data_IF_966351951411
#
_entry.id   IF_966351951411
#
_cell.length_a   1.000
_cell.length_b   1.000
_cell.length_c   1.000
_cell.angle_alpha   90.00
_cell.angle_beta   90.00
_cell.angle_gamma   90.00
#
_symmetry.space_group_name_H-M   'P 1'
#
loop_
_entity.id
_entity.type
_entity.pdbx_description
1 polymer ?
#
# COMPACT_ATOMS: atom_id res chain seq x y z
N UNK A 1 18.05 23.06 4.53
CA UNK A 1 16.85 22.99 5.58
C UNK A 1 15.71 22.47 4.56
N UNK A 2 15.01 21.56 4.83
CA UNK A 2 13.38 21.84 3.83
C UNK A 2 12.27 22.26 4.21
N UNK A 3 12.09 22.97 3.12
CA UNK A 3 11.22 24.22 3.22
C UNK A 3 9.43 23.69 2.73
N UNK A 4 9.90 22.22 2.11
CA UNK A 4 8.29 21.72 1.83
C UNK A 4 8.17 20.30 2.10
N UNK A 5 6.84 20.17 2.25
CA UNK A 5 6.37 18.56 2.94
C UNK A 5 5.23 17.85 2.09
N UNK A 6 5.56 17.30 1.67
CA UNK A 6 4.33 15.99 0.91
C UNK A 6 4.41 15.23 2.07
N UNK A 7 2.54 14.75 1.96
CA UNK A 7 1.90 13.63 2.67
C UNK A 7 1.45 12.84 2.13
N UNK A 8 1.44 11.11 2.03
CA UNK A 8 0.90 10.84 1.42
C UNK A 8 0.14 9.37 2.24
N UNK A 9 -0.64 8.52 2.29
CA UNK A 9 -1.45 8.04 3.02
C UNK A 9 -2.34 6.63 1.99
N UNK A 10 -1.79 5.51 2.30
CA UNK A 10 -2.78 4.27 1.47
C UNK A 10 -3.46 4.02 2.08
N UNK A 11 -4.92 3.58 2.10
CA UNK A 11 -5.60 2.55 2.57
C UNK A 11 -6.41 1.48 1.92
N UNK A 12 -5.77 0.32 2.75
CA UNK A 12 -5.71 -0.97 2.18
C UNK A 12 -6.10 -1.48 2.86
N UNK A 13 -7.23 -3.08 2.68
CA UNK A 13 -7.39 -4.43 2.94
C UNK A 13 -7.50 -5.07 2.06
N UNK A 14 -6.70 -6.06 3.00
CA UNK A 14 -6.44 -7.61 2.32
C UNK A 14 -7.93 -8.14 2.07
N UNK A 15 -8.24 -8.76 0.80
CA UNK A 15 -9.06 -10.18 0.83
C UNK A 15 -8.26 -11.17 1.20
N UNK A 16 -8.78 -11.97 2.24
CA UNK A 16 -8.54 -12.91 2.99
C UNK A 16 -8.77 -13.97 2.61
N UNK A 17 -7.73 -15.07 2.51
CA UNK A 17 -7.81 -16.51 2.08
C UNK A 17 -8.54 -16.85 3.26
N UNK A 18 -9.25 -18.43 2.66
CA UNK A 18 -10.34 -19.04 3.69
C UNK A 18 -9.10 -20.36 4.13
N UNK A 19 -8.90 -20.20 5.25
CA UNK A 19 -8.21 -21.33 5.63
C UNK A 19 -9.12 -22.03 7.10
N UNK A 20 -9.44 -23.01 7.16
CA UNK A 20 -8.42 -24.12 6.23
C UNK A 20 -8.89 -24.09 4.87
N UNK A 21 -8.34 -24.65 3.55
CA UNK A 21 -8.41 -24.45 3.00
C UNK A 21 -9.54 -25.17 2.12
N UNK A 22 -10.66 -24.94 1.10
CA UNK A 22 -11.49 -25.63 0.53
C UNK A 22 -11.22 -26.20 -0.79
N UNK A 23 -11.79 -27.34 -1.15
CA UNK A 23 -11.78 -28.03 -2.20
C UNK A 23 -13.00 -27.13 -3.67
N UNK A 24 -12.18 -26.85 -4.54
CA UNK A 24 -13.51 -26.17 -5.41
C UNK A 24 -14.05 -27.36 -6.19
N UNK A 25 -15.33 -27.58 -5.85
CA UNK A 25 -15.93 -28.84 -6.65
C UNK A 25 -15.67 -28.70 -8.20
N UNK A 26 -15.92 -29.76 -9.03
CA UNK A 26 -15.49 -30.09 -10.13
C UNK A 26 -16.61 -29.90 -10.89
N UNK A 27 -16.57 -28.29 -11.98
CA UNK A 27 -17.57 -27.66 -12.56
C UNK A 27 -18.09 -26.81 -11.93
N UNK A 28 -17.93 -26.58 -10.83
CA UNK A 28 -17.96 -24.98 -10.40
C UNK A 28 -18.11 -23.63 -11.16
N UNK A 29 -19.29 -22.74 -11.21
CA UNK A 29 -19.68 -22.45 -12.09
C UNK A 29 -18.41 -20.68 -11.50
N UNK A 30 -17.58 -19.97 -12.23
CA UNK A 30 -16.62 -18.95 -12.14
C UNK A 30 -17.31 -18.03 -10.66
N UNK A 31 -18.41 -17.39 -11.03
CA UNK A 31 -18.67 -16.87 -9.94
C UNK A 31 -18.66 -16.61 -8.53
N UNK A 32 -19.30 -18.39 -8.54
CA UNK A 32 -18.67 -19.18 -7.21
C UNK A 32 -17.89 -19.84 -6.65
N UNK A 33 -16.46 -19.61 -7.43
CA UNK A 33 -15.10 -19.95 -6.91
C UNK A 33 -14.83 -19.40 -6.27
N UNK A 34 -14.64 -17.70 -6.02
CA UNK A 34 -14.10 -16.80 -4.85
C UNK A 34 -14.76 -17.15 -3.40
N UNK A 35 -16.40 -17.79 -3.38
CA UNK A 35 -16.07 -18.27 -2.19
C UNK A 35 -15.81 -19.70 -1.41
N UNK A 36 -15.13 -19.93 -2.45
CA UNK A 36 -13.92 -21.48 -1.63
C UNK A 36 -12.86 -20.78 -1.49
N UNK A 37 -12.38 -19.86 -2.00
CA UNK A 37 -11.32 -19.44 -1.84
C UNK A 37 -10.94 -18.16 -0.87
N UNK A 38 -11.72 -17.27 -0.82
CA UNK A 38 -11.57 -16.03 0.32
C UNK A 38 -12.65 -16.37 1.76
N UNK A 39 -12.53 -15.52 2.28
CA UNK A 39 -13.17 -15.39 3.70
C UNK A 39 -13.55 -14.17 4.26
N UNK A 40 -15.13 -14.09 3.21
CA UNK A 40 -15.69 -12.89 3.04
C UNK A 40 -15.83 -12.12 5.00
N UNK A 41 -16.14 -13.63 5.80
CA UNK A 41 -16.83 -13.04 6.87
C UNK A 41 -15.42 -12.19 7.85
N UNK A 42 -14.41 -13.29 7.41
CA UNK A 42 -13.25 -12.68 8.47
C UNK A 42 -12.57 -11.31 7.68
N UNK A 43 -12.99 -11.04 6.50
CA UNK A 43 -13.17 -9.80 5.59
C UNK A 43 -13.23 -8.85 6.71
N UNK A 44 -14.76 -8.97 6.60
CA UNK A 44 -16.02 -8.28 7.36
C UNK A 44 -15.46 -7.89 8.75
N UNK A 45 -15.23 -8.92 9.74
CA UNK A 45 -14.49 -8.62 10.87
C UNK A 45 -13.64 -7.79 11.04
N UNK A 46 -12.39 -8.03 10.26
CA UNK A 46 -11.64 -7.20 10.34
C UNK A 46 -11.55 -6.09 9.98
N UNK A 47 -12.41 -5.35 8.75
CA UNK A 47 -12.76 -4.22 8.17
C UNK A 47 -13.68 -3.31 9.41
N UNK A 48 -14.16 -4.27 9.83
CA UNK A 48 -15.40 -3.06 11.07
C UNK A 48 -14.54 -3.03 12.05
N UNK A 49 -13.74 -3.72 12.75
CA UNK A 49 -12.38 -2.99 13.64
C UNK A 49 -11.78 -2.86 13.07
N UNK A 50 -11.07 -2.24 12.16
CA UNK A 50 -9.92 -1.06 11.63
C UNK A 50 -11.16 0.24 11.43
N UNK A 51 -12.34 -0.14 10.76
CA UNK A 51 -13.52 1.09 10.72
C UNK A 51 -13.17 2.42 11.81
N UNK A 52 -13.78 1.30 12.65
CA UNK A 52 -13.80 1.76 14.40
C UNK A 52 -12.59 2.18 15.00
N UNK A 53 -11.48 1.43 15.03
CA UNK A 53 -10.11 1.90 15.20
C UNK A 53 -9.39 3.41 14.44
N UNK A 54 -9.70 3.05 13.09
CA UNK A 54 -9.27 4.11 12.12
C UNK A 54 -9.36 4.92 11.23
N UNK A 55 -10.20 4.47 10.27
CA UNK A 55 -11.03 5.37 8.90
C UNK A 55 -12.01 6.06 9.56
N UNK A 56 -13.00 5.91 10.33
CA UNK A 56 -13.93 6.81 11.09
C UNK A 56 -13.27 7.81 11.62
N UNK A 57 -12.71 7.49 12.86
CA UNK A 57 -11.74 9.08 13.24
C UNK A 57 -10.93 9.15 12.73
N UNK A 58 -9.97 8.47 11.95
CA UNK A 58 -8.63 9.35 11.52
C UNK A 58 -9.16 10.37 10.24
N UNK A 59 -10.49 9.75 9.72
CA UNK A 59 -10.90 10.03 8.34
C UNK A 59 -11.84 11.90 8.61
N UNK A 60 -12.23 11.42 10.10
CA UNK A 60 -12.61 12.89 10.63
C UNK A 60 -11.81 13.62 11.05
N UNK A 61 -10.41 13.30 11.88
CA UNK A 61 -9.48 14.28 12.21
C UNK A 61 -9.01 14.92 10.74
N UNK A 62 -8.68 13.96 9.98
CA UNK A 62 -8.06 15.10 8.64
C UNK A 62 -9.06 15.77 7.65
N UNK A 63 -10.31 15.59 7.69
CA UNK A 63 -11.11 16.62 7.59
C UNK A 63 -11.13 17.57 7.92
N UNK A 64 -10.77 17.75 9.08
CA UNK A 64 -10.45 19.16 10.42
C UNK A 64 -9.42 19.78 10.08
N UNK A 65 -8.21 18.75 9.92
CA UNK A 65 -6.78 19.28 9.20
C UNK A 65 -6.64 20.30 8.08
N UNK A 66 -7.40 19.69 7.01
CA UNK A 66 -7.36 19.62 5.86
C UNK A 66 -8.30 20.80 5.50
N UNK A 67 -9.69 21.52 6.27
CA UNK A 67 -9.85 22.85 6.75
C UNK A 67 -9.37 23.93 7.27
N UNK A 68 -8.35 23.91 7.77
CA UNK A 68 -6.90 24.47 8.36
C UNK A 68 -5.96 24.86 7.44
N UNK A 69 -5.84 23.50 6.75
CA UNK A 69 -4.78 23.79 5.58
C UNK A 69 -3.67 23.10 5.68
N UNK A 70 -4.42 22.12 6.09
CA UNK A 70 -3.12 20.34 5.88
C UNK A 70 -3.59 20.05 4.65
N UNK A 71 -2.19 19.91 3.83
CA UNK A 71 -2.18 19.37 2.85
C UNK A 71 -2.01 17.47 3.01
N UNK A 72 -2.16 16.47 2.02
CA UNK A 72 -2.29 15.57 1.95
C UNK A 72 -2.79 14.39 0.64
N UNK A 73 -2.27 13.41 0.91
CA UNK A 73 -2.66 12.12 -0.68
C UNK A 73 -3.09 11.25 -0.18
N UNK A 74 -3.97 10.50 -0.79
CA UNK A 74 -4.59 9.69 -0.39
C UNK A 74 -4.71 8.44 -1.66
N UNK A 75 -4.00 7.51 -1.41
CA UNK A 75 -4.50 6.15 -2.29
C UNK A 75 -5.33 5.08 -1.76
N UNK A 76 -6.52 4.59 -3.01
CA UNK A 76 -7.55 3.49 -1.93
C UNK A 76 -7.02 2.12 -3.25
N UNK A 77 -6.48 1.05 -2.65
CA UNK A 77 -6.76 0.01 -3.28
C UNK A 77 -8.45 -0.64 -3.78
N UNK A 78 -8.52 -1.32 -4.48
CA UNK A 78 -9.76 -1.72 -4.66
C UNK A 78 -10.41 -2.91 -4.06
N UNK A 79 -9.49 -3.61 -3.29
CA UNK A 79 -9.96 -4.66 -2.10
C UNK A 79 -10.37 -3.66 -1.05
N UNK A 80 -10.14 -2.59 -0.44
CA UNK A 80 -10.68 -1.56 0.63
C UNK A 80 -12.06 -1.31 0.18
N UNK A 81 -12.60 -0.41 -1.28
CA UNK A 81 -13.24 0.12 -2.06
C UNK A 81 -14.80 -0.92 -2.10
N UNK A 82 -13.89 -2.11 -2.29
CA UNK A 82 -15.20 -3.14 -2.47
C UNK A 82 -16.08 -3.35 -1.20
N UNK A 83 -14.89 -3.79 -0.36
CA UNK A 83 -15.43 -3.77 0.93
C UNK A 83 -16.04 -2.73 1.70
N UNK A 84 -15.27 -1.61 1.58
CA UNK A 84 -16.44 -0.33 2.03
C UNK A 84 -17.80 -0.26 1.51
N UNK A 85 -17.92 -0.48 0.43
CA UNK A 85 -19.43 -0.45 -0.58
C UNK A 85 -19.97 -1.31 -0.42
N UNK A 86 -19.92 -2.64 0.47
CA UNK A 86 -20.47 -3.85 0.60
C UNK A 86 -21.02 -3.44 2.04
N UNK A 87 -19.86 -3.33 2.67
CA UNK A 87 -20.07 -3.36 4.40
C UNK A 87 -20.15 -2.19 4.70
N UNK A 88 -19.90 -1.34 4.51
CA UNK A 88 -19.43 0.01 5.58
C UNK A 88 -19.51 1.44 4.35
N UNK A 89 -20.51 1.33 3.44
CA UNK A 89 -21.22 2.94 3.53
C UNK A 89 -20.52 3.93 3.89
N UNK A 90 -21.30 4.16 4.97
CA UNK A 90 -20.65 5.10 5.76
C UNK A 90 -19.02 5.69 6.30
N UNK A 91 -18.43 4.63 6.19
CA UNK A 91 -16.96 4.67 5.96
C UNK A 91 -16.35 5.34 4.65
N UNK A 92 -17.34 4.88 3.59
CA UNK A 92 -17.06 5.10 2.01
C UNK A 92 -17.45 7.09 2.08
N UNK A 93 -18.38 7.42 2.20
CA UNK A 93 -18.95 8.72 2.60
C UNK A 93 -18.40 9.54 3.31
N UNK A 94 -17.51 8.97 4.28
CA UNK A 94 -16.61 9.60 4.94
C UNK A 94 -15.24 9.87 4.40
N UNK A 95 -14.80 9.21 3.83
CA UNK A 95 -13.40 9.42 2.66
C UNK A 95 -13.76 10.44 1.84
N UNK A 96 -14.97 10.28 0.87
CA UNK A 96 -15.41 10.75 0.33
C UNK A 96 -15.51 12.27 0.35
N UNK A 97 -16.00 12.55 1.58
CA UNK A 97 -16.24 13.79 2.24
C UNK A 97 -14.53 14.44 2.61
N UNK A 98 -13.90 14.16 3.12
CA UNK A 98 -12.43 13.80 3.09
C UNK A 98 -11.67 14.39 1.85
N UNK A 99 -12.15 13.49 1.30
CA UNK A 99 -11.44 13.77 -0.54
C UNK A 99 -11.60 15.05 -1.25
N UNK A 100 -13.30 15.47 -1.40
CA UNK A 100 -13.78 16.46 -1.31
C UNK A 100 -12.76 17.26 -1.18
N UNK A 101 -12.11 17.84 -0.42
CA UNK A 101 -10.97 19.17 -0.27
C UNK A 101 -10.18 19.38 -1.49
N UNK A 102 -10.03 20.56 -1.39
CA UNK A 102 -8.72 20.99 -2.49
C UNK A 102 -7.50 20.87 -1.86
N UNK A 103 -7.23 20.32 -0.12
CA UNK A 103 -6.28 19.90 -0.13
C UNK A 103 -6.02 18.59 0.23
N UNK A 104 -6.64 17.95 -0.70
CA UNK A 104 -6.51 16.54 -0.39
C UNK A 104 -6.51 16.10 -1.85
N UNK A 105 -5.21 15.42 -2.67
CA UNK A 105 -4.84 14.82 -3.89
C UNK A 105 -5.24 13.35 -3.91
N UNK A 106 -6.11 12.52 -4.80
CA UNK A 106 -6.18 11.57 -4.51
C UNK A 106 -4.81 10.44 -5.78
N UNK A 107 -3.91 9.38 -4.94
CA UNK A 107 -3.37 8.88 -5.68
C UNK A 107 -3.78 7.25 -6.54
N UNK A 108 -3.26 7.04 -7.24
CA UNK A 108 -3.73 5.81 -7.99
C UNK A 108 -2.80 4.85 -7.36
N UNK A 109 -3.61 3.66 -6.68
CA UNK A 109 -2.71 2.88 -6.65
C UNK A 109 -2.84 1.33 -7.37
N UNK A 110 -2.27 0.25 -7.37
CA UNK A 110 -2.49 -1.12 -8.24
C UNK A 110 -3.77 -1.01 -7.32
N UNK A 111 -4.78 -1.72 -8.11
CA UNK A 111 -6.30 -1.71 -7.82
C UNK A 111 -6.24 -3.33 -6.69
N UNK A 112 -5.90 -4.32 -6.51
CA UNK A 112 -5.41 -5.37 -5.99
C UNK A 112 -4.31 -5.36 -5.31
N UNK A 113 -3.45 -4.86 -5.31
CA UNK A 113 -1.89 -4.48 -4.15
C UNK A 113 -1.55 -5.81 -4.08
N UNK A 114 -1.43 -6.19 -5.57
CA UNK A 114 -0.74 -7.61 -5.87
C UNK A 114 0.30 -7.33 -6.72
N UNK A 115 0.86 -8.32 -6.80
CA UNK A 115 2.42 -9.05 -7.75
C UNK A 115 2.11 -8.86 -9.08
N UNK A 116 0.84 -8.42 -9.72
CA UNK A 116 0.45 -8.44 -11.00
C UNK A 116 1.64 -7.85 -11.85
N UNK A 117 2.45 -6.69 -11.27
CA UNK A 117 3.94 -6.06 -12.24
C UNK A 117 4.78 -6.88 -12.34
N UNK A 118 5.10 -7.95 -11.22
CA UNK A 118 6.25 -8.75 -11.40
C UNK A 118 5.68 -10.23 -12.84
N UNK A 119 4.45 -10.34 -12.80
CA UNK A 119 4.03 -11.34 -13.68
C UNK A 119 3.71 -11.04 -15.53
N UNK A 120 2.93 -9.89 -15.31
CA UNK A 120 2.51 -9.36 -16.23
C UNK A 120 2.19 -7.62 -16.81
N UNK A 121 2.76 -7.47 -16.92
CA UNK A 121 3.35 -5.54 -17.03
C UNK A 121 2.18 -5.24 -17.76
N UNK A 122 1.51 -6.26 -18.83
CA UNK A 122 0.46 -5.40 -19.60
C UNK A 122 -0.89 -5.83 -18.94
N UNK A 123 -1.03 -6.60 -18.02
CA UNK A 123 -2.43 -6.50 -17.10
C UNK A 123 -1.95 -5.80 -16.03
N UNK A 124 -0.92 -5.44 -15.85
CA UNK A 124 -0.87 -4.34 -15.00
C UNK A 124 -1.06 -2.77 -15.37
N UNK A 125 -0.34 -2.70 -16.48
CA UNK A 125 -0.95 -1.52 -16.98
C UNK A 125 -2.35 -0.97 -17.37
N UNK A 126 -3.25 -1.94 -17.71
CA UNK A 126 -4.30 -2.30 -17.73
C UNK A 126 -5.69 -2.19 -16.63
N UNK A 127 -4.83 -2.65 -15.32
CA UNK A 127 -5.33 -2.57 -14.12
C UNK A 127 -5.07 -1.37 -13.57
N UNK A 128 -4.30 -0.54 -13.95
CA UNK A 128 -3.72 0.46 -13.25
C UNK A 128 -4.55 1.99 -14.05
N UNK A 129 -4.90 1.83 -15.67
CA UNK A 129 -5.54 2.49 -16.16
C UNK A 129 -7.05 2.79 -15.90
N UNK A 130 -7.78 0.98 -15.49
CA UNK A 130 -8.77 1.03 -15.12
C UNK A 130 -9.51 1.73 -13.54
N UNK A 131 -8.07 1.02 -12.50
CA UNK A 131 -8.19 1.65 -11.39
C UNK A 131 -8.44 3.15 -11.29
N UNK A 132 -7.48 4.14 -12.34
CA UNK A 132 -7.69 5.07 -12.37
C UNK A 132 -9.12 6.03 -12.63
N UNK A 133 -9.52 5.00 -14.01
CA UNK A 133 -10.92 5.49 -14.18
C UNK A 133 -11.72 5.43 -12.82
N UNK A 134 -11.78 4.47 -12.37
CA UNK A 134 -12.94 3.71 -11.00
C UNK A 134 -12.41 5.10 -10.23
N UNK A 135 -11.36 5.55 -9.49
CA UNK A 135 -11.41 6.25 -8.56
C UNK A 135 -11.43 7.83 -8.94
N UNK A 136 -11.38 8.19 -10.19
CA UNK A 136 -11.91 9.71 -10.68
C UNK A 136 -13.46 9.45 -11.33
N UNK A 137 -14.32 8.84 -11.40
CA UNK A 137 -15.21 8.33 -10.93
C UNK A 137 -16.12 8.12 -9.57
N UNK A 138 -15.31 7.96 -8.78
CA UNK A 138 -15.91 7.73 -7.29
C UNK A 138 -15.73 8.92 -6.67
N UNK A 139 -14.29 9.71 -6.73
CA UNK A 139 -14.31 10.69 -6.19
C UNK A 139 -14.36 12.26 -7.20
N UNK A 140 -14.52 12.15 -8.17
CA UNK A 140 -15.00 13.23 -9.08
C UNK A 140 -13.43 14.28 -9.28
N UNK A 141 -12.45 13.11 -9.36
CA UNK A 141 -11.10 14.42 -9.23
C UNK A 141 -10.09 13.56 -10.43
N UNK A 142 -9.83 14.43 -11.09
CA UNK A 142 -8.77 14.19 -11.54
C UNK A 142 -7.52 13.23 -11.24
N UNK A 143 -6.55 12.31 -11.41
CA UNK A 143 -5.74 11.45 -11.20
C UNK A 143 -4.26 11.59 -11.85
N UNK A 144 -3.47 12.37 -11.70
CA UNK A 144 -2.31 12.37 -12.32
C UNK A 144 -0.99 11.86 -11.40
N UNK A 145 -1.22 11.12 -10.37
CA UNK A 145 -0.38 10.93 -9.13
C UNK A 145 -0.57 9.55 -9.35
N UNK A 146 0.86 8.45 -9.25
CA UNK A 146 0.23 7.18 -8.69
C UNK A 146 0.97 6.78 -7.88
N UNK A 147 1.13 5.16 -7.27
CA UNK A 147 1.56 4.59 -6.96
C UNK A 147 1.52 2.97 -6.74
N UNK A 148 2.05 2.24 -6.27
CA UNK A 148 2.52 0.84 -6.86
C UNK A 148 2.13 -0.31 -5.45
N UNK A 149 2.04 -1.22 -5.90
CA UNK A 149 1.81 -2.34 -4.40
C UNK A 149 3.08 -2.63 -3.89
N UNK A 150 2.95 -2.01 -2.43
CA UNK A 150 4.34 -1.87 -1.85
C UNK A 150 5.38 -0.90 -1.87
N UNK A 151 4.64 0.52 -2.85
CA UNK A 151 5.75 1.32 -3.27
C UNK A 151 6.81 0.64 -4.12
N UNK A 152 6.56 -0.53 -4.67
CA UNK A 152 7.46 -1.32 -5.26
C UNK A 152 7.51 -0.38 -7.05
N UNK A 153 9.29 -0.17 -7.37
CA UNK A 153 9.67 0.66 -8.17
C UNK A 153 10.90 0.00 -9.10
N UNK A 154 10.44 -0.56 -10.05
CA UNK A 154 11.90 -1.05 -11.21
C UNK A 154 11.69 -0.31 -12.17
N UNK A 155 12.70 -0.42 -12.86
CA UNK A 155 12.95 0.21 -14.15
C UNK A 155 11.42 -0.68 -15.22
N UNK A 156 11.08 -1.89 -15.38
CA UNK A 156 10.38 -1.84 -15.67
C UNK A 156 8.94 -1.29 -15.23
N UNK A 157 8.70 -1.07 -14.11
CA UNK A 157 7.62 -0.55 -13.52
C UNK A 157 7.39 0.83 -13.76
N UNK A 158 8.61 1.53 -13.86
CA UNK A 158 8.51 2.94 -13.75
C UNK A 158 8.29 3.39 -15.54
N UNK A 159 8.79 2.54 -16.30
CA UNK A 159 7.72 2.88 -17.88
C UNK A 159 6.56 2.48 -18.15
N UNK A 160 6.49 1.45 -17.55
CA UNK A 160 4.75 1.11 -17.59
C UNK A 160 4.03 2.73 -17.37
N UNK A 161 4.15 2.94 -15.66
CA UNK A 161 3.65 3.73 -15.45
C UNK A 161 3.85 4.96 -15.87
N UNK A 162 4.67 5.79 -16.79
CA UNK A 162 4.85 6.52 -17.54
C UNK A 162 3.90 6.19 -18.76
N UNK A 163 4.41 5.11 -19.60
CA UNK A 163 2.64 5.33 -20.45
C UNK A 163 1.41 4.64 -19.91
N UNK A 164 1.21 4.79 -18.45
CA UNK A 164 0.03 5.32 -18.13
C UNK A 164 -0.60 6.57 -18.40
N UNK A 165 0.57 7.65 -18.54
CA UNK A 165 0.13 8.40 -18.53
C UNK A 165 0.68 9.23 -17.10
N UNK A 166 0.86 8.76 -16.26
CA UNK A 166 1.09 9.31 -15.15
C UNK A 166 2.04 10.78 -14.82
N UNK A 167 1.85 11.27 -14.51
CA UNK A 167 2.65 12.84 -14.26
C UNK A 167 4.13 12.32 -13.20
N UNK A 168 3.49 11.72 -11.93
CA UNK A 168 4.30 11.74 -10.98
C UNK A 168 4.19 10.04 -10.34
N UNK A 169 5.06 9.82 -9.57
CA UNK A 169 4.66 8.55 -8.77
C UNK A 169 5.94 8.47 -7.50
N UNK A 170 5.69 7.30 -6.49
CA UNK A 170 6.03 7.94 -5.15
C UNK A 170 7.39 6.38 -5.45
N UNK A 171 8.28 6.48 -4.86
CA UNK A 171 9.23 5.56 -4.55
C UNK A 171 9.89 5.47 -3.49
N UNK A 172 10.32 4.59 -2.46
CA UNK A 172 11.03 4.73 -1.35
C UNK A 172 12.37 4.78 -2.11
N UNK A 173 13.05 5.82 -0.63
CA UNK A 173 14.41 6.40 -0.36
C UNK A 173 15.37 5.71 0.33
N UNK A 174 16.00 4.58 -0.22
CA UNK A 174 17.34 3.66 0.57
C UNK A 174 18.21 4.14 -0.19
N UNK A 175 19.31 4.11 0.19
CA UNK A 175 20.63 4.81 0.15
C UNK A 175 21.15 3.53 -0.81
N UNK A 176 21.02 2.46 -0.58
CA UNK A 176 21.56 2.17 -1.65
C UNK A 176 20.89 1.71 -2.85
N UNK A 177 20.07 2.07 -3.48
CA UNK A 177 19.23 2.98 -4.40
C UNK A 177 19.48 4.27 -4.65
N UNK A 178 19.83 5.34 -4.12
CA UNK A 178 19.74 6.51 -4.38
C UNK A 178 21.28 7.14 -4.60
N UNK A 179 22.09 5.98 -3.58
CA UNK A 179 23.70 6.67 -4.10
C UNK A 179 24.38 7.87 -3.12
N UNK A 180 24.43 8.55 -3.45
CA UNK A 180 24.83 9.80 -3.12
C UNK A 180 23.88 10.36 -3.31
N UNK A 181 22.57 10.39 -3.74
CA UNK A 181 21.88 11.24 -3.68
C UNK A 181 20.94 10.77 -2.29
N UNK A 182 19.66 12.24 -2.07
CA UNK A 182 19.08 12.55 -0.74
C UNK A 182 17.43 12.31 -1.52
N UNK A 183 16.59 11.95 -0.51
CA UNK A 183 15.71 11.17 -0.69
C UNK A 183 14.51 13.10 -0.56
N UNK A 184 15.22 14.04 -0.56
CA UNK A 184 14.73 15.73 -0.31
C UNK A 184 14.79 16.13 -1.32
N UNK A 185 14.55 15.90 -2.76
CA UNK A 185 14.79 16.65 -4.11
C UNK A 185 13.42 15.53 -5.00
N UNK A 186 12.72 15.97 -5.48
CA UNK A 186 11.91 15.34 -6.80
C UNK A 186 12.66 14.83 -8.10
N UNK A 187 12.82 13.39 -8.02
CA UNK A 187 13.79 12.73 -9.13
C UNK A 187 12.87 12.78 -10.76
N UNK A 188 13.89 12.31 -11.77
CA UNK A 188 13.16 11.41 -12.84
C UNK A 188 14.38 10.39 -13.37
N UNK A 189 13.57 9.47 -14.18
CA UNK A 189 14.54 8.37 -14.74
C UNK A 189 15.34 9.35 -15.66
N UNK A 190 16.90 9.24 -16.28
CA UNK A 190 17.59 9.86 -16.80
C UNK A 190 16.96 9.81 -18.38
N UNK A 191 16.50 8.51 -18.75
CA UNK A 191 15.58 8.78 -20.40
C UNK A 191 14.45 9.73 -20.33
N UNK A 192 13.91 9.53 -19.18
CA UNK A 192 12.32 9.93 -19.17
C UNK A 192 11.80 10.79 -18.43
N UNK A 193 10.34 11.08 -18.06
CA UNK A 193 9.75 12.21 -17.66
C UNK A 193 8.78 12.46 -16.12
N UNK A 194 8.55 10.87 -16.20
CA UNK A 194 8.11 10.90 -14.93
C UNK A 194 8.44 11.15 -13.83
N UNK A 195 7.82 11.81 -13.08
CA UNK A 195 9.08 12.33 -11.67
C UNK A 195 8.94 11.35 -10.62
N UNK A 196 9.45 11.67 -9.92
CA UNK A 196 9.36 10.51 -8.95
C UNK A 196 9.95 11.23 -7.03
N UNK A 197 8.47 11.01 -7.00
CA UNK A 197 8.61 11.86 -5.25
C UNK A 197 8.98 10.48 -4.31
N UNK A 198 10.59 11.07 -3.51
CA UNK A 198 11.00 9.86 -2.56
C UNK A 198 10.58 9.74 -1.31
N UNK A 199 9.99 8.84 -1.04
CA UNK A 199 9.49 9.07 0.75
C UNK A 199 11.15 9.00 1.31
N UNK A 200 10.89 9.79 2.12
CA UNK A 200 12.20 10.02 3.21
C UNK A 200 11.99 8.70 4.77
N UNK A 201 12.35 7.72 4.36
CA UNK A 201 12.60 6.45 5.00
C UNK A 201 12.51 6.96 6.46
N UNK A 202 13.45 7.17 7.05
CA UNK A 202 13.32 7.45 8.51
C UNK A 202 12.58 7.91 9.09
N UNK A 203 12.17 9.40 8.12
CA UNK A 203 10.77 9.98 9.26
C UNK A 203 9.47 9.43 8.98
N UNK A 204 9.19 8.84 7.67
CA UNK A 204 8.10 8.03 7.88
C UNK A 204 7.86 7.10 8.58
N UNK A 205 8.93 6.19 8.86
CA UNK A 205 8.97 4.92 9.95
C UNK A 205 8.84 6.01 11.53
N UNK A 206 9.95 6.79 11.56
CA UNK A 206 10.00 7.33 12.84
C UNK A 206 8.15 7.12 13.42
N UNK A 207 7.38 8.02 12.30
CA UNK A 207 5.75 7.84 12.56
C UNK A 207 4.78 6.58 12.55
N UNK A 208 5.17 5.99 10.83
CA UNK A 208 4.45 4.94 10.61
C UNK A 208 4.64 3.28 12.15
N UNK A 209 5.98 3.78 12.55
CA UNK A 209 6.56 1.95 12.70
C UNK A 209 6.68 2.31 14.18
N UNK A 210 7.48 2.92 14.39
CA UNK A 210 8.68 3.97 15.71
C UNK A 210 7.68 4.24 16.74
N UNK A 211 6.79 5.06 16.74
CA UNK A 211 5.84 6.06 17.66
C UNK A 211 5.34 5.37 18.60
N UNK A 212 4.45 3.91 18.83
CA UNK A 212 4.07 3.39 20.18
C UNK A 212 5.46 2.37 20.24
N UNK A 213 6.89 2.17 19.69
CA UNK A 213 7.73 1.78 20.59
C UNK A 213 8.36 2.08 21.84
N UNK A 214 8.22 1.88 22.93
CA UNK A 214 8.76 2.17 24.43
C UNK A 214 9.87 1.92 24.58
N UNK A 215 10.70 0.78 23.82
CA UNK A 215 12.32 0.54 23.63
C UNK A 215 12.91 1.87 22.78
N UNK A 216 12.43 2.48 21.72
CA UNK A 216 12.65 3.38 20.89
C UNK A 216 13.66 4.77 21.84
N UNK A 217 14.82 5.22 21.18
CA UNK A 217 15.84 5.94 22.11
C UNK A 217 14.98 7.54 22.04
N UNK A 218 13.99 7.64 21.05
CA UNK A 218 13.19 8.94 21.36
C UNK A 218 11.50 8.71 21.57
N UNK A 219 11.30 8.09 21.84
CA UNK A 219 9.99 8.12 22.29
C UNK A 219 10.02 8.36 23.57
N UNK A 220 8.96 8.84 23.94
CA UNK A 220 7.33 9.33 23.28
C UNK A 220 8.32 10.61 22.44
N UNK A 221 8.00 10.46 21.04
CA UNK A 221 7.95 11.43 20.09
C UNK A 221 6.84 12.36 19.75
N UNK A 222 7.75 13.70 19.76
CA UNK A 222 6.61 14.66 20.12
C UNK A 222 6.58 15.33 18.83
N UNK A 223 5.62 16.35 18.88
CA UNK A 223 5.44 16.49 17.41
C UNK A 223 5.78 18.29 16.94
N UNK A 224 6.43 18.76 18.04
CA UNK A 224 7.13 20.00 17.49
C UNK A 224 9.23 19.25 17.91
N UNK A 225 9.52 18.24 18.45
CA UNK A 225 10.68 17.48 17.88
C UNK A 225 10.32 16.94 16.62
N UNK A 226 10.06 16.47 16.27
CA UNK A 226 9.48 15.82 14.85
C UNK A 226 9.01 16.84 13.45
N UNK A 227 8.50 18.26 13.64
CA UNK A 227 8.15 19.33 13.40
C UNK A 227 9.82 20.08 12.82
N UNK A 228 10.47 19.08 14.01
CA UNK A 228 12.22 20.27 13.78
C UNK A 228 12.87 19.59 12.79
N UNK A 229 12.94 18.34 12.88
CA UNK A 229 13.23 17.58 12.32
C UNK A 229 12.78 17.62 10.73
N UNK A 230 11.94 17.26 10.73
CA UNK A 230 11.62 17.57 8.98
C UNK A 230 11.54 19.09 8.80
N UNK A 231 12.33 19.84 9.25
CA UNK A 231 12.23 21.47 8.64
C UNK A 231 14.15 21.83 8.70
N UNK A 232 14.84 20.34 9.84
CA UNK A 232 15.96 20.84 9.79
C UNK A 232 16.71 19.57 8.44
N UNK A 233 15.67 18.66 8.41
CA UNK A 233 16.10 17.55 7.27
C UNK A 233 17.00 18.91 5.99
N UNK A 234 18.34 18.62 5.90
CA UNK A 234 18.53 18.92 4.46
C UNK A 234 17.80 18.92 2.78
N UNK A 235 17.54 19.77 2.19
CA UNK A 235 17.04 19.40 0.60
C UNK A 235 15.98 20.36 0.47
N UNK A 236 15.36 20.27 -0.39
CA UNK A 236 14.26 21.10 -0.87
C UNK A 236 12.65 20.82 -0.04
N UNK A 237 12.36 19.16 -0.15
CA UNK A 237 11.35 18.39 0.48
C UNK A 237 11.74 17.73 0.96
N UNK A 238 10.48 17.50 1.99
CA UNK A 238 10.36 16.09 2.38
C UNK A 238 8.95 15.43 2.09
N UNK A 239 9.30 13.90 1.40
CA UNK A 239 8.07 13.39 1.33
C UNK A 239 8.08 12.43 2.39
N UNK A 240 6.55 11.99 3.08
CA UNK A 240 6.01 10.76 3.85
C UNK A 240 5.41 10.46 3.35
N UNK A 241 5.48 8.86 3.67
CA UNK A 241 4.59 7.75 3.36
C UNK A 241 4.37 7.43 4.26
N UNK A 242 2.78 6.98 4.37
CA UNK A 242 2.31 5.65 5.50
C UNK A 242 1.04 5.02 4.94
N UNK A 243 0.86 4.08 5.67
CA UNK A 243 -0.37 3.62 5.96
C UNK A 243 -1.30 4.26 6.59
N UNK A 244 -2.91 4.68 6.26
CA UNK A 244 -3.89 5.30 6.73
C UNK A 244 -4.29 4.77 7.77
N UNK A 245 -4.34 3.32 8.28
CA UNK A 245 -4.08 2.72 9.10
C UNK A 245 -3.36 2.76 10.56
N UNK A 246 -2.27 3.75 9.68
CA UNK A 246 -1.08 4.32 11.23
C UNK A 246 -2.02 4.85 12.40
N UNK A 247 -3.00 5.74 11.82
CA UNK A 247 -3.63 6.54 12.54
C UNK A 247 -5.08 5.59 13.35
N UNK A 248 -4.57 4.97 14.37
CA UNK A 248 -5.93 4.26 14.93
C UNK A 248 -5.72 2.82 15.02
N UNK A 249 -4.87 2.19 14.02
CA UNK A 249 -5.07 0.44 13.90
C UNK A 249 -3.50 0.06 14.35
N UNK A 250 -2.47 0.55 13.38
CA UNK A 250 -0.95 0.27 14.27
C UNK A 250 -0.70 1.34 15.12
N UNK A 251 -1.18 2.20 15.93
CA UNK A 251 -0.68 2.80 17.01
C UNK A 251 -2.20 3.33 17.17
N UNK A 252 -2.63 2.28 18.40
CA UNK A 252 -4.00 2.82 18.93
C UNK A 252 -4.37 4.07 19.61
N UNK A 253 -5.27 4.43 19.85
CA UNK A 253 -5.98 6.14 20.24
C UNK A 253 -5.31 5.92 21.82
N UNK A 254 -4.96 5.39 22.39
CA UNK A 254 -4.28 5.76 24.00
C UNK A 254 -2.53 6.07 23.29
N UNK A 255 -2.08 5.44 22.53
CA UNK A 255 -0.44 5.74 22.66
C UNK A 255 -0.62 7.72 21.88
N UNK A 256 -1.60 8.19 21.90
CA UNK A 256 -1.42 9.68 21.40
C UNK A 256 -1.16 10.02 19.94
N UNK A 257 -1.61 9.28 19.14
CA UNK A 257 -1.56 9.49 17.81
C UNK A 257 -2.36 10.88 17.13
N UNK A 258 -3.55 10.27 17.53
CA UNK A 258 -4.18 11.44 16.66
C UNK A 258 -3.89 13.32 17.43
N UNK A 259 -3.71 13.47 18.73
CA UNK A 259 -3.54 14.12 19.41
C UNK A 259 -1.47 15.02 18.91
N UNK A 260 -0.59 13.68 18.37
CA UNK A 260 0.33 14.26 18.14
C UNK A 260 0.26 15.08 16.73
N UNK A 261 -0.69 14.23 15.52
CA UNK A 261 -1.18 14.41 14.47
C UNK A 261 -1.77 16.07 14.43
N UNK A 262 -2.30 16.42 15.04
CA UNK A 262 -2.81 17.74 15.54
C UNK A 262 -2.22 18.77 15.79
N UNK A 263 -0.95 18.38 16.85
CA UNK A 263 -0.02 19.02 17.21
C UNK A 263 0.71 19.24 16.30
N UNK A 264 1.31 18.23 15.22
CA UNK A 264 2.22 18.18 14.35
C UNK A 264 1.65 19.28 13.37
N UNK A 265 0.30 19.32 12.65
CA UNK A 265 -0.02 20.53 12.02
C UNK A 265 0.26 22.07 12.44
N UNK A 266 -0.06 22.17 13.80
CA UNK A 266 0.33 23.58 14.25
C UNK A 266 1.87 24.27 14.55
N UNK A 267 2.74 22.45 14.68
CA UNK A 267 4.15 22.86 14.91
C UNK A 267 5.02 23.23 13.48
N UNK A 268 4.63 22.81 12.22
CA UNK A 268 4.80 22.53 10.85
C UNK A 268 4.73 24.24 10.59
N UNK A 269 3.27 24.65 10.69
CA UNK A 269 2.86 26.07 10.59
C UNK A 269 3.87 27.18 11.06
N UNK A 270 4.14 27.14 12.20
CA UNK A 270 5.41 27.75 13.11
C UNK A 270 6.47 27.59 12.33
N UNK A 271 7.30 26.63 12.21
CA UNK A 271 7.91 26.38 11.42
C UNK A 271 8.13 26.92 10.07
N UNK A 272 7.62 27.07 9.60
CA UNK A 272 6.70 27.94 8.20
C UNK A 272 7.10 26.94 7.00
N UNK A 273 7.04 25.53 7.55
CA UNK A 273 7.03 24.16 6.39
C UNK A 273 5.89 24.36 5.58
N UNK A 274 6.35 24.16 4.60
CA UNK A 274 5.01 24.82 3.36
C UNK A 274 4.57 23.26 3.05
N UNK A 275 3.18 23.16 3.26
CA UNK A 275 2.67 21.65 2.53
C UNK A 275 2.22 21.49 0.94
N UNK A 276 2.58 20.88 -0.08
CA UNK A 276 2.67 20.77 -1.40
C UNK A 276 1.23 19.22 -1.22
N UNK A 277 0.76 19.16 -2.45
CA UNK A 277 0.55 18.14 -3.26
C UNK A 277 1.43 17.40 -3.67
N UNK A 278 1.42 16.32 -4.14
CA UNK A 278 1.95 15.41 -5.15
C UNK A 278 2.34 16.11 -6.56
N UNK A 279 1.32 16.34 -6.88
CA UNK A 279 1.34 16.83 -8.01
C UNK A 279 1.55 18.29 -8.21
N UNK A 280 1.37 19.45 -6.86
CA UNK A 280 2.00 20.77 -6.78
C UNK A 280 3.91 20.39 -6.76
N UNK A 281 4.17 19.28 -5.98
CA UNK A 281 5.75 18.97 -5.90
C UNK A 281 5.96 18.89 -6.75
N UNK A 282 5.74 17.90 -7.58
CA UNK A 282 6.18 17.32 -8.97
C UNK A 282 6.31 18.29 -10.04
N UNK A 283 4.98 19.51 -10.36
CA UNK A 283 5.73 20.51 -11.31
C UNK A 283 6.57 21.89 -10.55
N UNK A 284 6.51 22.10 -9.17
CA UNK A 284 7.14 23.11 -8.86
C UNK A 284 8.68 22.61 -8.93
N UNK A 285 9.41 21.64 -8.07
CA UNK A 285 10.45 21.23 -7.84
C UNK A 285 10.86 20.31 -9.11
N UNK A 286 10.30 19.51 -9.77
CA UNK A 286 10.72 18.70 -10.50
C UNK A 286 11.07 19.06 -11.59
N UNK A 287 11.11 20.73 -11.49
CA UNK A 287 11.56 21.77 -12.78
C UNK A 287 12.79 21.56 -13.03
N UNK A 288 13.49 21.58 -12.06
CA UNK A 288 14.92 21.39 -12.27
C UNK A 288 15.82 19.84 -12.98
N UNK A 289 14.63 18.89 -13.11
CA UNK A 289 14.90 17.47 -13.82
C UNK A 289 16.24 16.96 -13.46
N UNK A 290 16.53 16.98 -12.09
CA UNK A 290 17.16 15.94 -10.97
C UNK A 290 17.48 14.63 -11.59
N UNK A 291 18.29 13.49 -11.29
CA UNK A 291 18.55 12.32 -12.15
C UNK A 291 18.60 11.08 -11.21
N UNK A 292 17.49 10.00 -11.14
CA UNK A 292 17.81 9.08 -10.35
C UNK A 292 17.85 7.66 -10.96
N UNK A 293 18.77 7.05 -11.25
CA UNK A 293 18.58 5.24 -11.53
C UNK A 293 17.44 4.76 -10.68
N UNK A 294 16.68 4.13 -11.71
CA UNK A 294 16.12 3.43 -10.97
C UNK A 294 16.46 2.09 -11.40
N UNK A 295 16.65 1.15 -10.21
CA UNK A 295 17.01 -0.44 -10.81
C UNK A 295 16.19 -1.37 -11.54
N UNK A 296 16.56 -2.77 -11.82
CA UNK A 296 16.31 -3.98 -12.45
C UNK A 296 15.16 -4.37 -11.67
N UNK A 297 15.89 -4.80 -10.45
CA UNK A 297 15.50 -5.40 -9.30
C UNK A 297 14.36 -5.20 -8.47
N UNK A 298 14.03 -3.98 -8.71
CA UNK A 298 13.18 -2.76 -7.88
C UNK A 298 13.50 -2.50 -6.55
N UNK A 299 12.67 -1.35 -5.70
CA UNK A 299 12.39 -1.06 -4.37
C UNK A 299 11.25 -1.46 -3.81
N UNK A 300 10.99 -1.48 -2.69
CA UNK A 300 9.96 -1.32 -2.19
C UNK A 300 9.87 -0.53 -0.46
N UNK A 301 8.73 -0.06 0.11
CA UNK A 301 9.21 0.51 1.44
C UNK A 301 9.14 -0.32 2.98
N UNK A 302 8.93 -1.57 2.61
CA UNK A 302 9.16 -2.54 3.34
C UNK A 302 10.81 -3.36 3.59
N UNK A 303 10.40 -3.55 4.67
CA UNK A 303 11.72 -4.08 5.39
C UNK A 303 13.33 -3.32 5.01
N UNK A 304 14.52 -4.12 4.13
CA UNK A 304 15.49 -3.31 3.79
C UNK A 304 15.36 -2.64 2.68
N UNK A 305 14.17 -2.73 2.15
CA UNK A 305 13.51 -1.86 0.65
C UNK A 305 13.67 -2.60 -0.61
N UNK A 306 14.13 -3.70 -0.56
CA UNK A 306 14.20 -4.87 -1.69
C UNK A 306 12.96 -5.68 -1.25
N UNK A 307 13.31 -6.94 -2.53
CA UNK A 307 12.35 -7.82 -2.42
C UNK A 307 12.77 -9.16 -1.12
N UNK A 308 13.03 -8.92 -0.63
CA UNK A 308 13.60 -10.12 0.64
C UNK A 308 12.63 -10.02 1.64
N UNK A 309 12.05 -8.92 1.56
CA UNK A 309 10.65 -8.86 2.76
C UNK A 309 9.38 -9.81 2.36
N UNK A 310 9.49 -9.77 1.16
CA UNK A 310 8.43 -10.56 0.28
C UNK A 310 8.74 -12.08 -0.38
N UNK A 311 10.02 -12.13 -0.42
CA UNK A 311 11.02 -13.83 -0.69
C UNK A 311 12.02 -14.15 -0.07
N UNK A 312 11.80 -13.76 0.92
CA UNK A 312 13.39 -13.58 1.81
C UNK A 312 13.28 -15.41 2.28
N UNK A 313 12.22 -16.30 2.71
CA UNK A 313 12.52 -17.35 3.21
C UNK A 313 11.54 -18.20 1.73
N UNK A 314 11.89 -19.71 1.78
CA UNK A 314 11.61 -20.79 0.86
C UNK A 314 9.99 -20.47 1.39
N UNK A 315 9.58 -20.59 2.33
CA UNK A 315 7.57 -20.65 2.18
C UNK A 315 7.27 -19.68 1.35
N UNK A 316 7.83 -18.14 1.63
CA UNK A 316 7.65 -17.05 0.11
C UNK A 316 7.63 -17.38 -1.23
N UNK A 317 8.85 -18.01 -1.23
CA UNK A 317 9.32 -18.24 -2.38
C UNK A 317 8.41 -19.89 -3.46
N UNK A 318 8.22 -20.50 -2.49
CA UNK A 318 7.20 -21.40 -2.69
C UNK A 318 5.78 -20.87 -3.04
N UNK A 319 5.33 -19.99 -2.03
CA UNK A 319 4.30 -19.89 -2.73
C UNK A 319 4.14 -18.65 -3.70
N UNK A 320 5.13 -17.78 -4.38
CA UNK A 320 5.29 -16.98 -4.78
C UNK A 320 5.46 -17.60 -6.71
N UNK A 321 5.92 -18.82 -6.23
CA UNK A 321 6.11 -19.97 -7.77
C UNK A 321 4.62 -20.35 -8.02
N UNK A 322 3.49 -20.71 -6.70
CA UNK A 322 2.10 -21.22 -6.72
C UNK A 322 1.31 -20.26 -7.47
N UNK A 323 1.49 -18.67 -7.12
CA UNK A 323 1.14 -17.61 -7.59
C UNK A 323 0.73 -17.65 -9.12
N UNK A 324 1.95 -17.40 -9.42
CA UNK A 324 2.52 -17.64 -10.87
C UNK A 324 1.76 -18.72 -11.45
N UNK A 325 2.04 -19.69 -11.35
CA UNK A 325 1.57 -20.66 -11.83
C UNK A 325 -0.41 -20.84 -11.60
N UNK A 326 -1.31 -20.36 -10.77
CA UNK A 326 -2.04 -20.16 -10.40
C UNK A 326 -2.97 -18.85 -11.53
N UNK A 327 -2.06 -17.86 -11.43
CA UNK A 327 -2.51 -16.87 -12.60
C UNK A 327 -2.05 -17.14 -14.21
N UNK A 328 -0.63 -18.09 -14.48
CA UNK A 328 -0.78 -18.32 -15.80
C UNK A 328 -1.92 -19.37 -16.37
N UNK A 329 -2.02 -20.42 -15.45
CA UNK A 329 -3.04 -21.53 -15.81
C UNK A 329 -4.44 -21.13 -15.86
N UNK A 330 -4.48 -19.51 -15.19
CA UNK A 330 -6.18 -19.06 -15.13
C UNK A 330 -6.08 -18.57 -16.63
N UNK A 331 -4.96 -17.39 -17.07
CA UNK A 331 -5.06 -16.66 -18.64
C UNK A 331 -5.07 -18.18 -19.36
N UNK A 332 -4.66 -19.36 -19.85
CA UNK A 332 -4.85 -20.27 -20.35
C UNK A 332 -6.59 -20.61 -20.57
N UNK A 333 -7.23 -20.50 -19.40
CA UNK A 333 -8.76 -20.64 -19.51
C UNK A 333 -9.51 -19.76 -20.80
N UNK A 334 -8.82 -18.63 -21.00
CA UNK A 334 -9.54 -17.59 -22.00
C UNK A 334 -10.57 -16.99 -21.26
N UNK A 335 -11.50 -17.18 -19.88
CA UNK A 335 -12.49 -16.65 -19.39
C UNK A 335 -12.03 -15.39 -18.56
N UNK A 336 -12.13 -14.48 -18.66
CA UNK A 336 -12.14 -13.08 -17.75
C UNK A 336 -12.17 -13.09 -16.48
N UNK A 337 -13.45 -14.10 -16.10
CA UNK A 337 -14.02 -13.96 -14.71
C UNK A 337 -12.94 -14.85 -13.91
N UNK A 338 -12.05 -16.02 -14.51
CA UNK A 338 -11.37 -16.27 -13.75
C UNK A 338 -9.69 -16.03 -13.91
N UNK A 339 -9.56 -14.72 -14.40
CA UNK A 339 -8.15 -14.16 -14.67
C UNK A 339 -8.74 -13.20 -13.47
N UNK A 340 -10.01 -12.70 -13.17
CA UNK A 340 -9.87 -11.71 -12.14
C UNK A 340 -9.44 -12.73 -11.34
N UNK A 341 -10.18 -13.52 -10.93
CA UNK A 341 -9.88 -13.96 -9.65
C UNK A 341 -8.52 -14.73 -9.25
N UNK A 342 -7.80 -14.79 -10.05
CA UNK A 342 -6.22 -15.13 -10.22
C UNK A 342 -5.80 -14.03 -9.71
N UNK A 343 -5.75 -12.96 -10.09
CA UNK A 343 -5.64 -11.48 -9.87
C UNK A 343 -5.43 -11.17 -8.59
N UNK A 344 -6.65 -11.69 -7.65
CA UNK A 344 -7.23 -11.29 -6.42
C UNK A 344 -5.96 -12.44 -5.94
N UNK A 345 -5.88 -13.21 -5.90
CA UNK A 345 -4.39 -14.37 -5.55
C UNK A 345 -3.62 -13.62 -5.59
N UNK A 346 -2.76 -12.67 -6.21
CA UNK A 346 -1.48 -12.15 -6.76
C UNK A 346 -1.46 -11.00 -5.20
N UNK A 347 -2.47 -10.66 -4.08
CA UNK A 347 -1.76 -10.23 -3.26
C UNK A 347 -0.79 -10.23 -2.75
N UNK A 348 -0.28 -9.27 -2.04
CA UNK A 348 1.19 -9.19 -1.61
C UNK A 348 0.92 -9.83 -0.30
N UNK A 349 -0.10 -8.89 0.79
CA UNK A 349 -0.36 -9.68 1.75
C UNK A 349 -0.18 -11.14 1.97
N UNK A 350 -0.39 -11.70 0.70
CA UNK A 350 -0.43 -13.33 0.93
C UNK A 350 0.61 -13.95 1.23
N UNK A 351 2.07 -13.08 0.89
CA UNK A 351 3.18 -13.27 1.13
C UNK A 351 3.68 -12.64 2.30
N UNK A 352 3.61 -11.18 3.01
CA UNK A 352 3.88 -10.86 3.96
C UNK A 352 3.35 -11.79 5.00
N UNK A 353 1.75 -12.06 5.13
CA UNK A 353 1.61 -12.75 6.36
C UNK A 353 2.45 -14.08 6.68
N UNK A 354 3.38 -14.33 5.91
CA UNK A 354 4.13 -15.79 6.25
C UNK A 354 6.04 -14.91 5.98
N UNK A 355 6.25 -14.08 6.24
CA UNK A 355 7.18 -13.53 6.41
C UNK A 355 7.88 -13.93 7.72
N UNK A 356 7.01 -14.00 8.69
CA UNK A 356 7.85 -14.79 10.00
C UNK A 356 8.39 -15.98 9.95
N UNK A 357 8.18 -16.93 8.86
CA UNK A 357 9.02 -18.06 8.63
C UNK A 357 10.77 -17.87 8.68
N UNK A 358 10.81 -18.87 9.73
CA UNK A 358 12.62 -18.81 9.56
C UNK A 358 12.72 -17.67 10.35
N UNK A 359 12.20 -16.58 10.78
CA UNK A 359 12.66 -15.58 11.73
C UNK A 359 12.08 -15.68 13.43
N UNK A 360 12.78 -14.87 13.84
CA UNK A 360 12.20 -14.48 15.31
C UNK A 360 12.06 -13.27 15.41
N UNK A 361 11.20 -12.87 16.27
CA UNK A 361 10.85 -10.94 16.79
C UNK A 361 11.00 -10.07 15.37
N UNK A 362 9.84 -11.13 14.79
CA UNK A 362 9.83 -10.16 12.96
C UNK A 362 8.48 -9.02 13.30
N UNK A 363 8.16 -8.55 12.29
CA UNK A 363 6.88 -7.60 12.15
C UNK A 363 6.07 -8.38 12.24
N UNK A 364 5.98 -9.34 12.00
CA UNK A 364 5.19 -10.01 11.57
C UNK A 364 4.10 -10.80 12.58
N UNK A 365 4.90 -10.68 14.09
CA UNK A 365 3.90 -10.41 15.12
C UNK A 365 2.91 -8.90 15.51
N UNK A 366 3.13 -8.52 14.53
CA UNK A 366 2.42 -7.15 14.85
C UNK A 366 1.16 -6.78 14.82
N UNK A 367 0.40 -7.93 13.92
CA UNK A 367 -1.28 -7.58 13.94
C UNK A 367 -1.70 -8.71 13.35
N UNK A 368 -2.56 -9.11 14.14
CA UNK A 368 -3.86 -9.85 13.74
C UNK A 368 -4.70 -9.58 12.08
N UNK A 369 -4.49 -8.08 11.51
CA UNK A 369 -4.80 -7.94 10.46
C UNK A 369 -4.38 -8.55 9.68
N UNK A 370 -3.35 -8.61 9.63
CA UNK A 370 -2.15 -9.13 8.25
C UNK A 370 -2.50 -11.25 8.75
N UNK A 371 -2.01 -11.37 10.18
CA UNK A 371 -2.32 -13.06 10.10
C UNK A 371 -3.57 -13.10 11.05
N UNK A 372 -4.72 -13.08 10.93
CA UNK A 372 -5.36 -13.28 12.00
C UNK A 372 -5.71 -14.62 13.23
N UNK A 373 -6.16 -13.87 14.26
CA UNK A 373 -5.92 -14.71 15.39
C UNK A 373 -6.69 -16.42 14.94
N UNK A 374 -7.65 -16.35 14.32
CA UNK A 374 -8.16 -17.41 14.01
C UNK A 374 -7.09 -18.50 13.13
N UNK A 375 -6.45 -18.15 12.77
CA UNK A 375 -5.63 -19.33 11.85
C UNK A 375 -4.71 -19.78 12.85
N UNK A 376 -3.93 -19.02 14.08
CA UNK A 376 -3.03 -19.60 14.43
C UNK A 376 -3.35 -20.70 15.52
N UNK A 377 -4.90 -21.51 15.56
CA UNK A 377 -5.21 -22.25 15.92
C UNK A 377 -4.87 -24.01 14.87
N UNK A 378 -4.39 -23.67 13.96
CA UNK A 378 -3.89 -24.30 12.66
C UNK A 378 -2.07 -24.44 13.40
N UNK A 379 -2.05 -23.49 13.81
CA UNK A 379 -0.30 -24.08 13.84
C UNK A 379 1.21 -22.96 12.84
N UNK A 380 1.94 -22.72 12.85
CA UNK A 380 2.68 -22.20 12.10
C UNK A 380 2.72 -22.74 10.91
N UNK A 381 2.86 -24.07 10.77
CA UNK A 381 3.30 -24.92 9.66
C UNK A 381 1.46 -25.35 9.60
N UNK A 382 0.62 -25.10 9.79
CA UNK A 382 -1.22 -25.31 9.43
C UNK A 382 -1.22 -23.93 8.59
N UNK A 383 -0.84 -23.14 9.17
CA UNK A 383 -1.39 -22.03 7.96
C UNK A 383 -0.45 -22.11 6.90
N UNK A 384 0.68 -21.96 6.42
CA UNK A 384 1.86 -21.79 5.50
C UNK A 384 1.10 -23.27 4.66
N UNK A 385 0.79 -24.69 5.26
CA UNK A 385 0.42 -25.89 4.18
C UNK A 385 -1.29 -25.27 3.87
N UNK A 386 -2.20 -24.94 4.83
CA UNK A 386 -3.34 -24.56 4.62
C UNK A 386 -3.68 -23.17 3.37
N UNK A 387 -2.49 -22.57 3.26
CA UNK A 387 -2.39 -20.90 2.25
C UNK A 387 -2.06 -21.82 1.02
N UNK A 388 -0.93 -22.69 1.17
CA UNK A 388 -0.35 -23.03 -0.50
C UNK A 388 -2.06 -24.30 -0.90
N UNK A 389 -2.73 -24.68 -0.14
CA UNK A 389 -3.50 -25.63 -0.63
C UNK A 389 -4.68 -24.99 -1.34
N UNK A 390 -5.07 -23.34 -1.23
CA UNK A 390 -5.66 -22.45 -1.78
C UNK A 390 -5.88 -22.23 -2.82
N UNK A 391 -4.15 -21.78 -3.17
CA UNK A 391 -3.72 -22.21 -4.79
C UNK A 391 -3.89 -23.52 -5.35
N UNK A 392 -3.35 -24.76 -4.57
CA UNK A 392 -3.49 -25.46 -5.41
C UNK A 392 -4.72 -26.40 -5.95
N UNK A 393 -5.96 -25.77 -4.86
CA UNK A 393 -7.29 -25.90 -5.31
C UNK A 393 -7.68 -25.62 -6.18
N UNK A 394 -7.33 -23.95 -6.20
CA UNK A 394 -7.83 -23.43 -7.37
C UNK A 394 -7.09 -24.18 -9.09
N UNK A 395 -5.72 -24.02 -8.80
CA UNK A 395 -4.76 -24.90 -9.56
C UNK A 395 -5.56 -26.12 -10.54
N UNK A 396 -6.12 -26.97 -9.70
CA UNK A 396 -6.88 -27.91 -10.12
C UNK A 396 -8.24 -27.97 -10.18
N UNK A 397 -9.12 -27.47 -9.77
CA UNK A 397 -10.16 -26.90 -10.55
C UNK A 397 -9.95 -26.34 -12.05
N UNK A 398 -9.04 -25.93 -12.59
CA UNK A 398 -8.79 -24.70 -13.68
C UNK A 398 -8.79 -25.99 -14.88
N UNK A 399 -7.88 -27.50 -14.43
CA UNK A 399 -7.41 -28.40 -15.19
C UNK A 399 -8.69 -28.71 -15.59
N UNK A 400 -10.38 -28.58 -15.05
CA UNK A 400 -11.38 -29.62 -15.68
C UNK A 400 -12.22 -28.05 -16.66
N UNK A 401 -11.69 -26.95 -17.10
CA UNK A 401 -11.76 -25.80 -17.40
C UNK A 401 -11.20 -25.79 -18.93
N UNK A 402 -10.43 -26.64 -18.67
CA UNK A 402 -9.60 -26.54 -20.27
C UNK A 402 -9.84 -27.85 -20.83
N UNK A 403 -10.65 -28.84 -20.42
CA UNK A 403 -11.92 -29.88 -21.45
C UNK A 403 -12.82 -29.50 -21.97
#
# INVERSE_FOLDING_TARGET
MAENLVVYTIVHQPRRLRLPAQVVPAGTAPEAIPGFLFDEALDRHYFEQVAASSYIPAAAMFTDLTRRGWKMSIGFSNSFLVQAERWAPKVLAGFKKLCASPNVEIVNVEPYHSWLLYFDIVAFKEAMLAGRQRLEELFQKPIAVTDTTEMFMSNDVYFALQQCGFNAAFMEGRDWQLGWRESTHVYQHPLQRLKLLIRHHDLSDDVGYRFSNRHWQQWPLMADTYAGWVRDTWGELVALGWDFETFGEHHRRETGIFEFTRVLAKELKKRKVRMLLPSEAAAELGARRLEVPVNEYGTTWAGEGGMEFFLGNEAQQGLFRLMHHAYSKAKLTGDPRIVEIAKWLLQSDNLHLIQWFGRWGSEAEVSAYFTPDEWWELGAIGILREQQRVYINFIRALDEYAK
#
